data_IF_661785932211
#
_entry.id   IF_661785932211
#
_cell.length_a   1.000
_cell.length_b   1.000
_cell.length_c   1.000
_cell.angle_alpha   90.00
_cell.angle_beta   90.00
_cell.angle_gamma   90.00
#
_symmetry.space_group_name_H-M   'P 1'
#
loop_
_entity.id
_entity.type
_entity.pdbx_description
1 polymer ?
#
# COMPACT_ATOMS: atom_id res chain seq x y z
N UNK A 1 34.05 -12.08 13.35
CA UNK A 1 32.28 -11.11 13.47
C UNK A 1 32.45 -10.58 12.06
N UNK A 2 31.66 -11.17 10.82
CA UNK A 2 31.96 -10.42 9.70
C UNK A 2 30.73 -9.42 9.67
N UNK A 3 31.05 -7.77 9.35
CA UNK A 3 30.30 -7.28 9.04
C UNK A 3 30.25 -7.43 7.71
N UNK A 4 28.54 -7.44 8.11
CA UNK A 4 27.60 -7.84 6.97
C UNK A 4 27.98 -6.14 5.86
N UNK A 5 28.77 -6.23 4.95
CA UNK A 5 28.73 -4.91 3.97
C UNK A 5 27.11 -5.15 3.40
N UNK A 6 25.93 -4.45 3.61
CA UNK A 6 25.29 -3.76 2.45
C UNK A 6 24.38 -2.64 2.74
N UNK A 7 24.39 -1.37 3.57
CA UNK A 7 23.66 -0.71 4.29
C UNK A 7 24.02 0.44 2.75
N UNK A 8 23.51 0.19 1.16
CA UNK A 8 23.09 0.93 0.23
C UNK A 8 21.78 1.34 0.56
N UNK A 9 21.47 2.30 0.64
CA UNK A 9 20.31 2.99 0.48
C UNK A 9 18.53 2.81 0.85
N UNK A 10 18.46 2.31 1.99
CA UNK A 10 17.27 2.06 2.36
C UNK A 10 16.47 3.19 3.16
N UNK A 11 15.30 3.99 2.33
CA UNK A 11 15.13 4.40 3.30
C UNK A 11 14.13 4.57 4.48
N UNK A 12 14.50 4.48 5.58
CA UNK A 12 14.24 4.10 6.80
C UNK A 12 13.30 5.08 7.50
N UNK A 13 11.77 5.08 7.64
CA UNK A 13 11.14 5.61 8.34
C UNK A 13 11.29 5.88 9.85
N UNK A 14 11.67 6.87 9.92
CA UNK A 14 11.90 7.40 11.55
C UNK A 14 10.17 7.29 12.42
N UNK A 15 10.57 7.02 12.96
CA UNK A 15 9.36 6.49 14.44
C UNK A 15 8.46 7.72 14.21
N UNK A 16 8.93 9.50 14.20
CA UNK A 16 8.04 10.49 13.93
C UNK A 16 7.62 10.66 12.30
N UNK A 17 8.29 9.98 12.03
CA UNK A 17 7.70 9.93 10.27
C UNK A 17 6.52 9.23 10.26
N UNK A 18 6.74 7.89 10.49
CA UNK A 18 5.54 6.96 10.97
C UNK A 18 4.40 7.32 11.91
N UNK A 19 4.46 8.03 12.78
CA UNK A 19 3.54 8.42 13.37
C UNK A 19 2.62 9.36 12.84
N UNK A 20 3.32 10.37 12.30
CA UNK A 20 2.61 11.50 11.42
C UNK A 20 1.99 10.86 10.12
N UNK A 21 2.62 9.78 9.36
CA UNK A 21 2.12 8.90 8.48
C UNK A 21 1.01 8.17 9.27
N UNK A 22 0.93 7.96 9.96
CA UNK A 22 -0.31 6.64 10.39
C UNK A 22 -1.39 7.94 11.24
N UNK A 23 -0.89 9.02 11.84
CA UNK A 23 -2.15 9.93 11.95
C UNK A 23 -3.03 10.26 10.93
N UNK A 24 -2.16 10.71 9.86
CA UNK A 24 -2.59 10.73 8.32
C UNK A 24 -3.89 10.02 7.94
N UNK A 25 -2.79 9.09 8.04
CA UNK A 25 -4.25 8.03 6.90
C UNK A 25 -5.22 7.47 7.93
N UNK A 26 -5.39 7.96 9.09
CA UNK A 26 -6.27 7.73 9.92
C UNK A 26 -7.03 8.56 9.62
N UNK A 27 -6.72 10.10 9.66
CA UNK A 27 -7.72 11.17 9.55
C UNK A 27 -8.46 10.82 8.44
N UNK A 28 -7.34 10.39 6.75
CA UNK A 28 -8.46 10.13 5.40
C UNK A 28 -9.29 9.55 6.13
N UNK A 29 -9.70 8.70 6.76
CA UNK A 29 -10.78 7.54 7.43
C UNK A 29 -11.58 8.18 8.22
N UNK A 30 -11.53 9.41 8.82
CA UNK A 30 -12.51 9.75 9.93
C UNK A 30 -13.67 10.05 9.51
N UNK A 31 -14.27 9.91 8.31
CA UNK A 31 -15.49 10.14 7.52
C UNK A 31 -16.00 8.85 8.00
N UNK A 32 -15.69 7.44 7.71
CA UNK A 32 -16.54 6.04 7.69
C UNK A 32 -16.49 5.75 9.23
N UNK A 33 -17.38 5.02 9.17
CA UNK A 33 -18.01 3.69 10.46
C UNK A 33 -16.14 3.31 10.55
N UNK A 34 -16.32 3.30 12.30
CA UNK A 34 -15.49 2.37 12.72
C UNK A 34 -15.26 1.20 12.40
N UNK A 35 -16.19 -0.02 12.20
CA UNK A 35 -16.18 -0.97 11.19
C UNK A 35 -16.69 -1.60 9.75
N UNK A 36 -15.75 -0.53 8.99
CA UNK A 36 -15.75 -0.06 7.69
C UNK A 36 -14.62 -0.97 7.51
N UNK A 37 -14.89 -1.99 5.92
CA UNK A 37 -13.65 -2.70 5.41
C UNK A 37 -12.74 -1.88 5.19
N UNK A 38 -12.43 -1.12 4.40
CA UNK A 38 -10.81 -0.11 4.15
C UNK A 38 -10.63 0.17 5.33
N UNK A 39 -11.37 0.38 6.84
CA UNK A 39 -10.96 0.81 8.08
C UNK A 39 -10.13 -0.66 8.78
N UNK A 40 -10.74 -1.83 8.74
CA UNK A 40 -10.17 -2.76 9.32
C UNK A 40 -8.83 -3.92 8.57
N UNK A 41 -8.82 -3.20 7.15
CA UNK A 41 -7.97 -3.54 6.29
C UNK A 41 -6.61 -2.64 6.42
N UNK A 42 -6.62 -1.29 6.79
CA UNK A 42 -5.94 -0.09 7.10
C UNK A 42 -5.30 -1.02 8.24
N UNK A 43 -5.88 -1.06 9.73
CA UNK A 43 -5.59 -1.60 10.69
C UNK A 43 -4.82 -2.67 10.52
N UNK A 44 -4.79 -3.67 9.78
CA UNK A 44 -3.95 -4.99 9.53
C UNK A 44 -2.74 -4.67 8.97
N UNK A 45 -3.18 -3.78 8.18
CA UNK A 45 -1.30 -3.38 7.39
C UNK A 45 -0.60 -2.62 8.41
N UNK A 46 -1.44 -1.55 9.06
CA UNK A 46 -0.51 -0.84 10.12
C UNK A 46 -0.23 -1.62 11.42
N UNK A 47 -0.70 -2.55 11.71
CA UNK A 47 -0.19 -3.99 12.62
C UNK A 47 0.90 -4.83 11.91
N UNK A 48 1.08 -5.10 10.27
CA UNK A 48 1.96 -5.69 10.03
C UNK A 48 3.50 -5.05 9.97
N UNK A 49 3.03 -3.67 9.57
CA UNK A 49 4.06 -2.75 9.45
C UNK A 49 5.01 -2.47 10.71
N UNK A 50 3.95 -2.55 11.79
CA UNK A 50 4.99 -2.65 13.23
C UNK A 50 5.11 -3.92 14.07
N UNK A 51 4.81 -4.57 13.32
CA UNK A 51 5.33 -5.97 13.49
C UNK A 51 6.87 -6.38 12.89
N UNK A 52 6.75 -5.19 11.62
CA UNK A 52 8.01 -5.49 10.89
C UNK A 52 7.61 -6.68 9.50
N UNK A 53 6.66 -6.97 9.43
CA UNK A 53 6.38 -7.61 8.20
C UNK A 53 6.58 -6.87 6.71
N UNK A 54 6.91 -6.16 6.65
CA UNK A 54 7.27 -5.35 5.52
C UNK A 54 7.23 -4.06 5.41
N UNK A 55 8.56 -3.14 4.76
CA UNK A 55 9.03 -1.93 4.49
C UNK A 55 7.92 -0.92 3.73
N UNK A 56 7.79 0.26 3.99
CA UNK A 56 6.95 1.47 3.15
C UNK A 56 8.24 2.46 2.91
N UNK A 57 8.34 2.14 1.42
CA UNK A 57 9.44 2.86 0.74
C UNK A 57 8.69 4.00 -0.44
N UNK A 58 7.17 3.84 -0.38
CA UNK A 58 6.80 5.12 -1.23
C UNK A 58 6.98 4.98 -2.26
N UNK A 59 7.72 3.93 -2.57
CA UNK A 59 8.46 3.63 -4.18
C UNK A 59 7.48 3.20 -5.18
N UNK A 60 5.57 3.11 -4.79
CA UNK A 60 5.53 2.60 -5.83
C UNK A 60 4.21 3.97 -6.60
N UNK A 61 4.31 4.91 -5.75
CA UNK A 61 3.72 5.69 -6.06
C UNK A 61 4.58 7.44 -5.93
N UNK A 62 4.81 8.31 -7.08
CA UNK A 62 5.41 9.77 -6.69
C UNK A 62 4.30 10.41 -5.88
N UNK A 63 4.51 11.27 -5.31
CA UNK A 63 4.01 12.13 -3.73
C UNK A 63 3.18 13.06 -4.77
N UNK A 64 1.83 13.05 -4.79
CA UNK A 64 1.06 14.37 -5.40
C UNK A 64 0.35 14.71 -4.64
N UNK A 65 -0.14 14.32 -3.30
CA UNK A 65 -1.60 14.66 -2.56
C UNK A 65 -1.24 15.14 -1.22
N UNK A 66 -0.24 15.05 -0.88
CA UNK A 66 -0.14 15.62 0.61
C UNK A 66 1.44 15.60 1.11
N UNK A 67 1.25 16.45 2.02
CA UNK A 67 2.98 16.63 2.84
C UNK A 67 3.25 14.92 4.01
N UNK A 68 2.51 14.24 3.61
CA UNK A 68 2.70 13.12 4.08
C UNK A 68 3.36 11.95 3.34
N UNK A 69 4.61 11.39 3.47
CA UNK A 69 4.78 10.24 2.32
C UNK A 69 3.85 8.35 3.01
N UNK A 70 2.74 8.88 3.45
CA UNK A 70 2.02 7.85 4.02
C UNK A 70 0.39 7.95 3.06
N UNK A 71 0.10 7.57 1.70
CA UNK A 71 -1.58 7.20 1.70
C UNK A 71 -2.01 5.89 1.34
N UNK A 72 -3.35 6.32 2.14
CA UNK A 72 -4.04 4.68 2.16
C UNK A 72 -3.96 3.96 0.88
N UNK A 73 -4.21 4.56 0.07
CA UNK A 73 -4.05 3.48 -0.88
C UNK A 73 -2.37 2.87 -1.25
N UNK A 74 -1.62 3.70 -1.05
CA UNK A 74 -0.47 3.69 -1.75
C UNK A 74 -0.23 2.22 -0.46
N UNK A 75 -0.26 2.62 0.69
CA UNK A 75 0.37 1.87 2.14
C UNK A 75 -0.29 0.61 1.85
N UNK A 76 -1.83 0.23 1.71
CA UNK A 76 -2.37 -1.06 1.56
C UNK A 76 -1.53 -1.72 0.15
N UNK A 77 -1.57 -0.95 -0.65
CA UNK A 77 -1.02 -1.32 -2.24
C UNK A 77 0.28 -2.17 -1.82
N UNK A 78 1.13 -1.31 -0.84
CA UNK A 78 2.59 -2.13 -0.57
C UNK A 78 2.42 -3.45 0.41
N UNK A 79 1.68 -3.39 1.56
CA UNK A 79 1.39 -4.02 2.01
C UNK A 79 0.92 -5.60 1.51
N UNK A 80 0.16 -5.36 0.51
CA UNK A 80 -0.58 -6.35 -0.36
C UNK A 80 0.64 -7.06 -1.07
N UNK A 81 1.53 -6.01 -1.95
CA UNK A 81 2.74 -6.88 -3.00
C UNK A 81 4.02 -7.74 -1.59
N UNK A 82 4.02 -6.86 -0.52
CA UNK A 82 5.02 -7.35 0.13
C UNK A 82 4.90 -8.95 0.96
N UNK A 83 3.28 -9.21 1.01
CA UNK A 83 2.32 -10.65 1.33
C UNK A 83 2.83 -11.33 0.31
N UNK A 84 2.89 -10.71 -1.11
CA UNK A 84 3.24 -12.00 -2.04
C UNK A 84 1.61 -11.92 -2.99
N UNK A 85 0.67 -11.00 -2.53
CA UNK A 85 0.00 -10.85 -3.55
C UNK A 85 -0.15 -10.02 -4.72
N UNK A 86 0.21 -10.27 -5.29
CA UNK A 86 0.70 -9.34 -6.63
C UNK A 86 -0.44 -9.71 -7.82
N UNK A 87 -1.41 -8.61 -8.20
CA UNK A 87 -2.13 -8.85 -9.22
C UNK A 87 -3.07 -8.19 -9.57
N UNK A 88 -3.97 -7.76 -10.71
CA UNK A 88 -4.63 -6.51 -11.35
C UNK A 88 -5.94 -6.68 -10.42
N UNK A 89 -6.12 -7.30 -9.65
CA UNK A 89 -7.00 -7.10 -8.29
C UNK A 89 -6.66 -6.52 -7.25
N UNK A 90 -5.48 -6.66 -7.22
CA UNK A 90 -5.03 -5.72 -5.86
C UNK A 90 -4.40 -4.50 -6.04
N UNK A 91 -4.43 -4.41 -7.65
CA UNK A 91 -4.63 -3.15 -8.45
C UNK A 91 -5.97 -2.29 -8.36
N UNK A 92 -6.95 -3.34 -8.53
CA UNK A 92 -8.17 -2.55 -8.47
C UNK A 92 -8.84 -2.43 -6.82
N UNK A 93 -8.46 -3.05 -6.20
CA UNK A 93 -8.23 -2.87 -4.48
C UNK A 93 -7.74 -1.02 -4.65
N UNK A 94 -6.43 -1.12 -5.11
CA UNK A 94 -5.96 0.54 -4.62
C UNK A 94 -6.67 1.45 -5.48
N UNK A 95 -7.17 1.15 -6.46
CA UNK A 95 -8.00 2.34 -7.46
C UNK A 95 -9.30 2.32 -6.85
N UNK A 96 -9.70 1.54 -6.15
CA UNK A 96 -11.44 1.39 -5.18
C UNK A 96 -10.85 2.14 -4.30
N UNK A 97 -10.07 1.80 -3.35
CA UNK A 97 -9.44 2.98 -2.09
C UNK A 97 -9.42 3.98 -2.69
N UNK A 98 -8.56 4.47 -3.62
CA UNK A 98 -8.69 6.43 -3.80
C UNK A 98 -9.44 6.57 -4.26
N UNK A 99 -11.06 5.85 -4.95
CA UNK A 99 -11.79 6.59 -5.35
C UNK A 99 -12.89 6.87 -4.41
N UNK A 100 -12.87 5.77 -3.37
CA UNK A 100 -13.61 6.07 -2.18
C UNK A 100 -12.95 7.26 -1.79
N UNK A 101 -12.08 7.39 -0.86
CA UNK A 101 -11.24 8.89 -0.25
C UNK A 101 -10.85 9.84 -1.06
N UNK A 102 -11.98 9.69 -1.84
CA UNK A 102 -11.80 11.32 -2.89
C UNK A 102 -10.24 11.73 -3.39
N UNK A 103 -9.62 11.07 -4.19
CA UNK A 103 -8.05 11.21 -4.72
C UNK A 103 -8.37 11.78 -5.90
N UNK A 104 -7.53 12.91 -6.23
CA UNK A 104 -7.34 13.38 -7.39
C UNK A 104 -7.68 12.83 -8.61
N UNK A 105 -8.25 12.84 -9.33
CA UNK A 105 -8.54 12.45 -10.65
C UNK A 105 -7.30 12.35 -11.54
N UNK A 106 -6.56 13.14 -11.94
CA UNK A 106 -5.04 12.86 -12.19
C UNK A 106 -4.30 11.77 -11.75
N UNK A 107 -4.05 12.25 -10.41
CA UNK A 107 -3.21 11.11 -9.89
C UNK A 107 -4.19 9.38 -10.20
N UNK A 108 -5.52 9.23 -9.72
CA UNK A 108 -6.20 8.29 -10.23
C UNK A 108 -5.64 7.47 -11.50
N UNK A 109 -6.29 8.72 -12.60
CA UNK A 109 -5.57 8.03 -14.07
C UNK A 109 -4.36 7.50 -13.99
N UNK A 110 -2.82 8.38 -13.82
CA UNK A 110 -1.59 7.98 -13.77
C UNK A 110 -1.82 7.18 -13.15
N UNK A 111 -1.83 6.42 -12.04
CA UNK A 111 -1.73 5.00 -11.26
C UNK A 111 -2.63 4.01 -11.90
N UNK A 112 -3.74 4.06 -12.48
CA UNK A 112 -4.40 3.40 -13.27
C UNK A 112 -3.66 2.89 -14.62
N UNK A 113 -2.73 4.08 -15.38
CA UNK A 113 -2.08 3.35 -16.14
C UNK A 113 -0.46 2.77 -15.94
N UNK A 114 -0.22 2.93 -15.08
CA UNK A 114 0.88 2.32 -13.85
C UNK A 114 0.41 0.84 -13.41
N UNK A 115 -0.84 0.81 -13.48
CA UNK A 115 -1.60 -0.80 -13.24
C UNK A 115 -0.96 -1.74 -14.42
N UNK A 116 -1.14 -1.30 -16.03
CA UNK A 116 -0.83 -1.86 -17.05
C UNK A 116 0.55 -3.14 -17.05
N UNK A 117 1.33 -2.28 -15.93
CA UNK A 117 2.43 -2.98 -16.01
C UNK A 117 2.99 -3.72 -14.72
N UNK A 118 1.72 -4.34 -13.97
CA UNK A 118 1.87 -4.73 -13.15
C UNK A 118 2.45 -6.73 -13.65
N UNK A 119 2.31 -6.52 -14.66
CA UNK A 119 2.80 -8.20 -15.13
C UNK A 119 4.42 -8.12 -14.65
N UNK A 120 4.88 -7.13 -14.99
CA UNK A 120 6.25 -6.47 -14.63
C UNK A 120 6.54 -7.30 -13.08
N UNK A 121 5.95 -6.83 -11.84
CA UNK A 121 6.18 -7.01 -10.84
C UNK A 121 5.81 -8.57 -9.97
N UNK A 122 4.79 -9.05 -10.95
CA UNK A 122 4.63 -10.31 -10.90
C UNK A 122 5.62 -11.19 -11.33
N UNK A 123 6.01 -11.11 -12.63
CA UNK A 123 7.57 -11.79 -13.12
C UNK A 123 8.53 -11.76 -12.02
N UNK A 124 8.94 -10.14 -11.49
CA UNK A 124 9.79 -10.01 -10.12
C UNK A 124 9.27 -10.92 -8.85
N UNK A 125 8.34 -11.22 -8.90
CA UNK A 125 7.58 -11.90 -7.06
C UNK A 125 8.26 -13.17 -7.56
N UNK A 126 7.71 -13.59 -9.20
CA UNK A 126 8.32 -14.79 -9.11
C UNK A 126 9.60 -15.36 -9.31
N UNK A 127 10.46 -14.81 -9.81
CA UNK A 127 11.85 -14.95 -9.45
C UNK A 127 12.50 -15.01 -7.93
N UNK A 128 12.09 -13.78 -7.17
CA UNK A 128 12.10 -13.85 -5.95
C UNK A 128 11.30 -14.92 -5.09
N UNK A 129 10.46 -16.23 -5.48
CA UNK A 129 9.61 -16.69 -4.67
C UNK A 129 8.92 -16.48 -3.45
N UNK A 130 8.58 -15.44 -3.67
CA UNK A 130 7.80 -14.32 -2.88
C UNK A 130 6.53 -14.45 -3.64
N UNK A 131 6.27 -14.77 -4.72
CA UNK A 131 4.63 -14.83 -4.84
C UNK A 131 3.48 -15.54 -4.60
N UNK A 132 2.60 -15.30 -4.07
CA UNK A 132 1.22 -16.06 -3.63
C UNK A 132 0.37 -16.07 -4.71
N UNK A 133 -0.08 -16.84 -5.17
CA UNK A 133 -1.17 -17.05 -6.33
C UNK A 133 -2.95 -17.33 -5.79
N UNK A 134 -2.56 -17.41 -4.75
CA UNK A 134 -4.22 -17.36 -4.10
C UNK A 134 -4.43 -15.65 -4.15
N UNK A 135 -5.83 -15.74 -4.29
CA UNK A 135 -6.10 -14.42 -3.88
C UNK A 135 -6.52 -14.15 -2.49
N UNK A 136 -5.95 -12.61 -1.85
CA UNK A 136 -6.54 -11.90 -0.62
C UNK A 136 -7.94 -12.52 -0.24
N UNK A 137 -8.58 -13.33 0.83
CA UNK A 137 -10.11 -13.06 1.03
C UNK A 137 -10.64 -12.20 1.56
N UNK A 138 -9.93 -10.94 1.60
CA UNK A 138 -10.56 -9.61 2.23
C UNK A 138 -9.82 -8.18 1.44
N UNK A 139 -9.98 -8.69 0.40
CA UNK A 139 -9.85 -7.28 -1.07
C UNK A 139 -11.19 -6.66 -0.77
N UNK A 140 -10.91 -5.30 -0.45
CA UNK A 140 -11.25 -3.72 -0.76
C UNK A 140 -12.52 -3.87 -1.81
N UNK A 141 -13.68 -3.63 -1.59
CA UNK A 141 -14.08 -3.18 -2.94
C UNK A 141 -15.13 -2.25 -2.63
N UNK A 142 -15.06 -1.20 -3.75
CA UNK A 142 -15.83 0.11 -3.95
C UNK A 142 -17.09 -1.00 -4.20
N UNK A 143 -18.42 -0.49 -3.16
CA UNK A 143 -19.78 -1.39 -3.05
C UNK A 143 -20.51 0.24 -3.89
N UNK A 144 -21.02 -0.01 -4.93
CA UNK A 144 -22.35 0.88 -5.68
C UNK A 144 -23.31 1.03 -4.43
N UNK A 145 -23.16 2.74 -3.39
CA UNK A 145 -24.29 2.86 -3.04
C UNK A 145 -25.60 3.87 -4.00
#
# INVERSE_FOLDING_TARGET
MKKSRLNRFIYQVSPEEWEEGKQFMLSELHPYRWNSPIRKILWKAIADFEAGKFSYDGATFVKERSSSLFEVAAFLHDWRNAMGYVSYQVDREMLDVMITLDYNLNLIKWRWFLTRFTFLNIIRHRIMFTYVSKKPSDLYKLVDY
#
